data_IF_671913262352
#
_entry.id   IF_671913262352
#
_cell.length_a   1.000
_cell.length_b   1.000
_cell.length_c   1.000
_cell.angle_alpha   90.00
_cell.angle_beta   90.00
_cell.angle_gamma   90.00
#
_symmetry.space_group_name_H-M   'P 1'
#
loop_
_entity.id
_entity.type
_entity.pdbx_description
1 polymer ?
#
# COMPACT_ATOMS: atom_id res chain seq x y z
N UNK A 1 -76.46 -8.06 -26.46
CA UNK A 1 -77.72 -7.02 -26.35
C UNK A 1 -76.65 -5.29 -26.97
N UNK A 2 -77.75 -4.70 -26.98
CA UNK A 2 -77.20 -3.02 -26.85
C UNK A 2 -76.19 -2.43 -26.27
N UNK A 3 -75.23 -1.14 -26.24
CA UNK A 3 -75.54 -0.47 -27.07
C UNK A 3 -74.15 0.86 -27.25
N UNK A 4 -73.80 1.28 -28.04
CA UNK A 4 -73.71 2.61 -28.47
C UNK A 4 -73.16 3.69 -27.44
N UNK A 5 -71.73 4.27 -27.77
CA UNK A 5 -71.51 5.47 -28.13
C UNK A 5 -69.89 6.00 -28.17
N UNK A 6 -70.14 6.85 -29.45
CA UNK A 6 -69.22 7.87 -29.89
C UNK A 6 -68.37 9.06 -28.78
N UNK A 7 -67.60 10.01 -28.70
CA UNK A 7 -67.32 10.67 -30.10
C UNK A 7 -66.09 11.85 -28.66
N UNK A 8 -65.09 11.69 -29.61
CA UNK A 8 -64.42 13.43 -29.88
C UNK A 8 -64.27 14.48 -29.12
N UNK A 9 -63.56 15.43 -28.62
CA UNK A 9 -62.70 16.43 -29.58
C UNK A 9 -61.83 17.27 -28.86
N UNK A 10 -60.80 18.01 -29.05
CA UNK A 10 -60.13 18.96 -29.20
C UNK A 10 -60.29 20.34 -28.11
N UNK A 11 -59.38 20.68 -27.04
CA UNK A 11 -59.14 22.07 -26.85
C UNK A 11 -57.96 22.65 -26.84
N UNK A 12 -57.24 23.22 -27.83
CA UNK A 12 -55.92 24.17 -27.69
C UNK A 12 -56.12 25.45 -26.52
N UNK A 13 -55.10 25.65 -26.30
CA UNK A 13 -54.37 27.28 -25.55
C UNK A 13 -53.06 27.16 -25.18
N UNK A 14 -52.74 27.78 -26.71
CA UNK A 14 -50.73 28.45 -27.01
C UNK A 14 -51.22 29.98 -25.56
N UNK A 15 -50.12 30.66 -24.91
CA UNK A 15 -49.90 31.97 -24.79
C UNK A 15 -48.50 32.03 -25.21
N UNK A 16 -48.13 33.45 -26.32
CA UNK A 16 -47.32 33.79 -26.28
C UNK A 16 -46.89 35.37 -25.90
N UNK A 17 -46.16 35.45 -25.52
CA UNK A 17 -45.83 36.84 -25.08
C UNK A 17 -44.36 37.24 -24.47
N UNK A 18 -43.48 38.44 -25.51
CA UNK A 18 -41.84 38.82 -25.11
C UNK A 18 -41.67 39.63 -23.65
N UNK A 19 -40.23 39.09 -23.58
CA UNK A 19 -39.67 39.96 -22.93
C UNK A 19 -38.41 39.61 -22.27
N UNK A 20 -37.67 40.52 -23.10
CA UNK A 20 -36.06 40.07 -22.99
C UNK A 20 -35.56 40.39 -21.74
N UNK A 21 -34.52 39.36 -21.10
CA UNK A 21 -32.88 40.29 -20.17
C UNK A 21 -32.13 39.06 -20.00
N UNK A 22 -31.38 39.16 -21.04
CA UNK A 22 -29.89 38.96 -20.88
C UNK A 22 -29.46 38.86 -19.55
N UNK A 23 -29.02 37.15 -18.47
CA UNK A 23 -27.98 37.41 -17.71
C UNK A 23 -27.74 35.96 -17.85
N UNK A 24 -26.69 36.03 -17.81
CA UNK A 24 -25.62 34.88 -17.93
C UNK A 24 -25.99 33.98 -17.11
N UNK A 25 -26.20 32.63 -18.39
CA UNK A 25 -26.52 31.56 -17.87
C UNK A 25 -24.68 30.74 -17.61
N UNK A 26 -24.36 31.12 -16.27
CA UNK A 26 -23.26 30.40 -15.54
C UNK A 26 -23.41 29.23 -15.75
N UNK A 27 -22.97 28.79 -16.88
CA UNK A 27 -22.86 27.34 -17.24
C UNK A 27 -21.50 26.68 -15.83
N UNK A 28 -22.32 26.68 -14.46
CA UNK A 28 -21.77 25.27 -14.47
C UNK A 28 -21.93 24.08 -14.95
N UNK A 29 -20.21 24.35 -15.49
CA UNK A 29 -19.46 23.26 -15.46
C UNK A 29 -19.01 22.83 -13.94
N UNK A 30 -20.10 21.87 -13.53
CA UNK A 30 -19.89 20.65 -13.56
C UNK A 30 -18.29 20.11 -13.92
N UNK A 31 -17.58 20.81 -13.17
CA UNK A 31 -16.00 19.93 -13.58
C UNK A 31 -16.04 18.51 -12.77
N UNK A 32 -16.38 17.54 -13.76
CA UNK A 32 -15.65 16.13 -13.74
C UNK A 32 -14.80 16.36 -12.97
N UNK A 33 -14.78 16.98 -11.77
CA UNK A 33 -13.70 16.52 -10.86
C UNK A 33 -13.33 15.52 -10.71
N UNK A 34 -12.82 14.41 -11.68
CA UNK A 34 -12.40 13.30 -11.24
C UNK A 34 -12.01 13.18 -9.76
N UNK A 35 -12.47 12.99 -8.70
CA UNK A 35 -12.18 12.69 -7.45
C UNK A 35 -10.66 12.13 -7.30
N UNK A 36 -9.44 12.99 -7.33
CA UNK A 36 -8.27 11.94 -7.02
C UNK A 36 -8.31 11.24 -5.75
N UNK A 37 -8.62 10.37 -5.93
CA UNK A 37 -9.24 9.06 -4.87
C UNK A 37 -8.60 9.40 -3.35
N UNK A 38 -7.31 9.63 -3.56
CA UNK A 38 -6.67 10.03 -2.16
C UNK A 38 -5.44 10.71 -2.62
N UNK A 39 -5.23 11.85 -1.18
CA UNK A 39 -4.37 12.89 -1.29
C UNK A 39 -3.03 12.54 -0.91
N UNK A 40 -1.76 12.62 -1.48
CA UNK A 40 -0.67 12.39 -1.68
C UNK A 40 -0.11 12.30 0.22
N UNK A 41 -0.82 13.45 0.80
CA UNK A 41 -0.47 13.43 2.08
C UNK A 41 -1.62 12.02 2.99
N UNK A 42 -2.29 11.60 2.79
CA UNK A 42 -2.89 10.73 3.01
C UNK A 42 -2.12 9.13 2.67
N UNK A 43 -1.79 8.97 1.29
CA UNK A 43 -0.86 7.62 1.19
C UNK A 43 0.24 7.63 2.18
N UNK A 44 1.02 8.61 2.00
CA UNK A 44 2.37 9.19 2.66
C UNK A 44 1.50 8.55 4.22
N UNK A 45 0.53 9.08 4.95
CA UNK A 45 0.45 8.52 6.12
C UNK A 45 -0.12 7.18 6.19
N UNK A 46 -0.82 6.24 5.32
CA UNK A 46 -1.01 5.13 5.30
C UNK A 46 0.57 3.89 5.07
N UNK A 47 1.57 4.94 4.35
CA UNK A 47 2.51 4.20 4.14
C UNK A 47 3.50 4.19 5.86
N UNK A 48 3.43 5.04 6.50
CA UNK A 48 3.84 4.85 8.12
C UNK A 48 2.82 4.02 8.53
N UNK A 49 1.70 3.92 8.75
CA UNK A 49 0.34 3.15 9.56
C UNK A 49 0.58 1.94 9.09
N UNK A 50 0.84 1.22 7.93
CA UNK A 50 0.84 0.64 7.21
C UNK A 50 2.02 -0.54 7.70
N UNK A 51 3.33 0.66 7.67
CA UNK A 51 4.98 -0.06 8.47
C UNK A 51 4.57 -0.27 9.88
N UNK A 52 4.13 0.80 10.66
CA UNK A 52 3.93 0.53 12.21
C UNK A 52 2.88 -1.06 12.43
N UNK A 53 2.01 -0.71 11.38
CA UNK A 53 1.34 -2.11 11.79
C UNK A 53 1.55 -3.54 11.90
N UNK A 54 2.79 -3.45 10.52
CA UNK A 54 3.34 -4.56 10.13
C UNK A 54 4.72 -5.07 10.85
N UNK A 55 5.61 -3.68 11.74
CA UNK A 55 6.11 -3.96 12.50
C UNK A 55 5.69 -4.74 13.75
N UNK A 56 4.36 -4.02 14.11
CA UNK A 56 3.59 -5.05 15.00
C UNK A 56 3.61 -6.16 15.28
N UNK A 57 2.87 -6.40 13.92
CA UNK A 57 2.28 -8.05 13.75
C UNK A 57 3.50 -8.64 13.76
N UNK A 58 5.23 -8.53 12.78
CA UNK A 58 6.16 -9.27 13.02
C UNK A 58 6.67 -9.52 14.68
N UNK A 59 6.60 -8.50 15.41
CA UNK A 59 7.53 -8.61 16.77
C UNK A 59 5.99 -9.46 17.69
N UNK A 60 4.74 -9.93 17.27
CA UNK A 60 3.62 -11.14 17.60
C UNK A 60 4.11 -11.96 17.39
N UNK A 61 4.98 -12.16 16.57
CA UNK A 61 5.07 -13.72 16.15
C UNK A 61 6.19 -14.09 16.94
N UNK A 62 6.15 -15.50 17.31
CA UNK A 62 6.51 -16.61 18.03
C UNK A 62 8.15 -16.91 17.48
N UNK A 63 8.40 -16.79 16.01
CA UNK A 63 9.20 -16.87 15.71
C UNK A 63 9.33 -15.72 14.45
N UNK A 64 10.47 -14.04 15.65
CA UNK A 64 10.60 -13.06 14.38
C UNK A 64 11.95 -12.92 14.35
N UNK A 65 12.21 -11.98 13.17
CA UNK A 65 13.61 -11.51 12.86
C UNK A 65 14.26 -10.27 14.24
N UNK A 66 15.35 -10.90 13.98
CA UNK A 66 16.13 -9.71 14.73
C UNK A 66 15.68 -8.45 14.87
N UNK A 67 15.59 -7.60 15.97
CA UNK A 67 15.32 -6.61 16.48
C UNK A 67 15.66 -5.29 15.17
N UNK A 68 17.12 -5.45 14.86
CA UNK A 68 17.94 -4.80 13.92
C UNK A 68 16.95 -4.90 12.56
N UNK A 69 16.07 -5.87 12.29
CA UNK A 69 16.00 -6.22 10.93
C UNK A 69 14.75 -6.56 11.02
N UNK A 70 13.81 -6.00 12.18
CA UNK A 70 12.32 -6.21 11.83
C UNK A 70 11.61 -4.40 10.73
N UNK A 71 12.48 -3.34 11.49
CA UNK A 71 11.95 -2.22 10.45
C UNK A 71 11.96 -2.66 9.33
N UNK A 72 13.52 -2.84 8.66
CA UNK A 72 13.76 -3.50 6.99
C UNK A 72 12.69 -4.68 6.48
N UNK A 73 12.51 -5.73 7.59
CA UNK A 73 11.57 -6.95 6.61
C UNK A 73 10.19 -6.06 7.08
N UNK A 74 9.67 -5.64 7.62
CA UNK A 74 8.56 -5.01 7.79
C UNK A 74 8.00 -4.03 6.23
N UNK A 75 9.33 -2.74 6.20
CA UNK A 75 9.13 -1.72 5.29
C UNK A 75 9.42 -3.13 3.51
N UNK A 76 9.97 -3.88 3.44
CA UNK A 76 10.19 -4.83 2.18
C UNK A 76 8.93 -5.63 2.05
N UNK A 77 8.02 -6.10 3.27
CA UNK A 77 6.95 -6.68 2.91
C UNK A 77 5.61 -5.88 2.92
N UNK A 78 5.63 -4.38 3.16
CA UNK A 78 4.82 -3.49 2.32
C UNK A 78 4.97 -3.41 1.24
N UNK A 79 6.37 -3.03 0.85
CA UNK A 79 6.48 -2.71 -0.73
C UNK A 79 6.25 -3.76 -1.78
N UNK A 80 6.53 -4.66 -1.47
CA UNK A 80 6.44 -6.43 -1.76
C UNK A 80 4.94 -6.76 -1.98
N UNK A 81 3.78 -6.90 -0.86
CA UNK A 81 2.87 -6.96 -1.11
C UNK A 81 2.06 -5.93 -2.21
N UNK A 82 2.31 -4.42 -2.48
CA UNK A 82 2.13 -3.13 -2.92
C UNK A 82 2.41 -4.02 -4.74
N UNK A 83 3.70 -4.83 -4.85
CA UNK A 83 4.20 -4.87 -6.10
C UNK A 83 3.21 -6.13 -6.65
N UNK A 84 2.90 -7.22 -5.97
CA UNK A 84 2.40 -8.02 -6.39
C UNK A 84 0.68 -7.64 -6.52
N UNK A 85 0.37 -6.92 -5.99
CA UNK A 85 -1.12 -6.00 -6.58
C UNK A 85 -0.80 -5.56 -7.90
N UNK A 86 0.56 -4.68 -8.00
CA UNK A 86 0.55 -4.12 -9.50
C UNK A 86 0.68 -5.31 -10.56
N UNK A 87 1.81 -6.45 -10.19
CA UNK A 87 1.94 -6.92 -11.02
C UNK A 87 0.16 -7.80 -11.43
N UNK A 88 -0.38 -8.36 -10.96
CA UNK A 88 -1.61 -8.99 -10.74
C UNK A 88 -2.40 -7.67 -11.68
N UNK A 89 -2.41 -6.50 -11.34
CA UNK A 89 -3.74 -5.85 -12.41
C UNK A 89 -2.64 -5.16 -13.74
N UNK A 90 -1.32 -5.74 -13.64
CA UNK A 90 -0.90 -5.73 -15.09
C UNK A 90 -1.07 -7.14 -15.98
N UNK A 91 -1.23 -7.79 -15.29
CA UNK A 91 -1.62 -9.30 -15.73
C UNK A 91 -2.96 -9.40 -15.65
N UNK A 92 -4.01 -7.98 -15.67
CA UNK A 92 -5.31 -8.42 -15.49
C UNK A 92 -6.07 -8.87 -14.79
N UNK A 93 -5.33 -9.73 -13.51
CA UNK A 93 -6.12 -10.25 -12.52
C UNK A 93 -6.69 -9.96 -11.82
N UNK A 94 -7.30 -10.13 -10.52
CA UNK A 94 -7.86 -9.33 -9.87
C UNK A 94 -6.83 -9.28 -7.89
N UNK A 95 -7.27 -8.57 -7.73
CA UNK A 95 -6.02 -7.58 -6.75
C UNK A 95 -6.44 -8.30 -5.32
N UNK A 96 -7.75 -8.96 -5.49
CA UNK A 96 -8.66 -9.45 -4.29
C UNK A 96 -7.59 -11.21 -3.87
N UNK A 97 -7.27 -11.94 -4.92
CA UNK A 97 -6.45 -12.86 -5.36
C UNK A 97 -5.08 -13.06 -4.41
N UNK A 98 -4.04 -11.62 -4.45
CA UNK A 98 -3.21 -11.25 -3.72
C UNK A 98 -3.65 -10.89 -1.94
N UNK A 99 -4.19 -10.17 -2.38
CA UNK A 99 -4.92 -9.97 -0.62
C UNK A 99 -5.03 -11.28 -0.18
N UNK A 100 -5.32 -12.47 -0.33
CA UNK A 100 -5.45 -14.04 0.04
C UNK A 100 -4.21 -14.92 0.08
N UNK A 101 -3.25 -14.09 -0.76
CA UNK A 101 -2.31 -14.82 -0.15
C UNK A 101 -1.11 -14.24 0.92
N UNK A 102 -1.58 -13.22 1.32
CA UNK A 102 -0.73 -12.18 2.23
C UNK A 102 -1.63 -12.56 3.77
N UNK A 103 -0.39 -12.73 4.63
CA UNK A 103 -1.00 -12.69 6.16
C UNK A 103 -1.21 -11.84 6.64
N UNK A 104 -0.33 -10.36 6.23
CA UNK A 104 -0.66 -9.08 6.34
C UNK A 104 -0.64 -8.42 5.00
N UNK A 105 -2.10 -7.54 5.40
CA UNK A 105 -2.44 -7.13 4.34
C UNK A 105 -2.59 -5.53 4.37
N UNK A 106 -1.31 -4.54 3.55
CA UNK A 106 -1.35 -2.90 3.79
C UNK A 106 -2.59 -2.36 3.16
N UNK A 107 -2.89 -1.29 4.23
CA UNK A 107 -4.34 -0.10 3.46
C UNK A 107 -4.30 -0.19 2.23
N UNK A 108 -3.08 0.06 1.68
CA UNK A 108 -3.09 0.66 0.32
C UNK A 108 -3.72 -0.48 -0.88
N UNK A 109 -3.44 -1.43 -0.81
CA UNK A 109 -3.72 -2.99 -1.50
C UNK A 109 -5.20 -3.00 -1.48
N UNK A 110 -5.56 -3.36 0.20
CA UNK A 110 -6.98 -2.95 0.10
C UNK A 110 -7.68 -1.81 -0.38
N UNK A 111 -7.47 -0.60 -0.32
CA UNK A 111 -7.96 0.59 -1.46
C UNK A 111 -8.34 -0.10 -3.08
N UNK A 112 -6.98 -0.42 -3.24
CA UNK A 112 -6.66 -0.62 -4.50
C UNK A 112 -7.78 -1.93 -4.84
N UNK A 113 -7.68 -2.58 -4.08
CA UNK A 113 -9.41 -4.19 -4.01
C UNK A 113 -10.44 -3.41 -4.32
N UNK A 114 -10.93 -2.50 -3.39
CA UNK A 114 -11.81 -1.64 -3.28
C UNK A 114 -12.46 -0.71 -4.64
N UNK A 115 -11.48 -0.26 -5.28
CA UNK A 115 -11.60 0.46 -6.18
C UNK A 115 -11.53 -0.53 -7.72
N UNK A 116 -11.06 -1.57 -7.56
CA UNK A 116 -11.26 -2.46 -8.60
C UNK A 116 -12.82 -3.02 -8.77
N UNK A 117 -12.92 -3.62 -7.48
CA UNK A 117 -14.43 -4.08 -7.65
C UNK A 117 -15.52 -3.00 -7.57
N UNK A 118 -15.39 -1.85 -7.04
CA UNK A 118 -16.12 -0.88 -7.15
C UNK A 118 -16.50 -0.43 -8.97
N UNK A 119 -15.32 -0.67 -9.58
CA UNK A 119 -15.04 -0.22 -11.08
C UNK A 119 -15.76 -1.71 -11.89
N UNK A 120 -16.21 -2.60 -11.33
CA UNK A 120 -16.90 -3.78 -11.85
C UNK A 120 -18.60 -4.08 -13.03
N UNK A 121 -18.82 -2.22 -12.69
CA UNK A 121 -20.07 -2.06 -13.89
C UNK A 121 -19.65 -2.20 -15.32
N UNK A 122 -18.91 -1.78 -14.95
CA UNK A 122 -17.83 -0.77 -16.58
C UNK A 122 -16.56 -2.03 -16.55
N UNK A 123 -16.35 -3.57 -17.19
CA UNK A 123 -15.40 -4.51 -17.35
C UNK A 123 -14.49 -3.46 -18.27
N UNK A 124 -14.25 -2.45 -18.49
CA UNK A 124 -12.95 -2.06 -19.22
C UNK A 124 -12.00 -2.20 -18.93
N UNK A 125 -11.00 -3.10 -19.74
CA UNK A 125 -9.77 -3.11 -19.56
C UNK A 125 -9.27 -1.90 -19.46
N UNK A 126 -9.20 -0.44 -19.37
CA UNK A 126 -9.43 0.82 -19.51
C UNK A 126 -9.19 1.18 -18.14
N UNK A 127 -9.95 0.58 -17.04
CA UNK A 127 -9.90 0.40 -15.39
C UNK A 127 -9.24 0.42 -15.11
N UNK A 128 -9.00 -0.99 -15.21
CA UNK A 128 -7.21 -1.71 -15.00
C UNK A 128 -6.09 -0.82 -15.04
N UNK A 129 -5.98 -0.15 -16.29
CA UNK A 129 -4.31 0.30 -16.73
C UNK A 129 -4.61 1.48 -15.99
N UNK A 130 -5.50 2.49 -15.97
CA UNK A 130 -5.68 3.53 -15.01
C UNK A 130 -5.44 2.80 -13.38
N UNK A 131 -5.98 1.95 -12.98
CA UNK A 131 -5.64 2.09 -11.71
C UNK A 131 -4.36 1.36 -11.64
N UNK A 132 -3.72 0.53 -11.94
CA UNK A 132 -2.24 0.17 -12.44
C UNK A 132 -1.38 1.56 -12.14
N UNK A 133 -1.74 2.47 -13.11
CA UNK A 133 -1.10 3.53 -12.95
C UNK A 133 -1.13 4.51 -11.15
N UNK A 134 -2.22 4.22 -10.88
CA UNK A 134 -2.17 5.04 -9.64
C UNK A 134 -1.30 3.95 -8.54
N UNK A 135 -1.36 2.59 -8.78
CA UNK A 135 -0.95 1.96 -7.87
C UNK A 135 0.95 1.97 -8.23
N UNK A 136 1.07 2.80 -9.08
CA UNK A 136 2.55 2.88 -9.35
C UNK A 136 3.06 4.29 -8.29
N UNK A 137 2.14 5.30 -8.67
CA UNK A 137 2.07 6.05 -7.72
C UNK A 137 2.37 5.67 -6.41
N UNK A 138 1.12 5.74 -5.95
CA UNK A 138 1.53 4.85 -4.91
C UNK A 138 2.72 4.40 -3.82
N UNK A 139 2.83 3.57 -4.93
CA UNK A 139 4.39 3.04 -4.90
C UNK A 139 5.44 3.99 -4.45
N UNK A 140 5.65 4.48 -5.70
CA UNK A 140 6.64 5.60 -5.48
C UNK A 140 6.77 6.61 -4.34
N UNK A 141 5.27 6.73 -3.73
CA UNK A 141 5.28 7.36 -2.22
C UNK A 141 5.65 6.75 -1.29
N UNK A 142 4.93 5.41 -1.09
CA UNK A 142 5.33 4.42 -0.19
C UNK A 142 7.07 4.16 -0.24
N UNK A 143 7.51 3.99 -1.51
CA UNK A 143 9.10 4.14 -1.59
C UNK A 143 9.94 5.33 -0.93
N UNK A 144 9.08 6.67 -0.79
CA UNK A 144 9.89 7.45 -0.40
C UNK A 144 9.68 7.81 1.17
N UNK A 145 8.86 7.41 1.96
CA UNK A 145 8.43 7.35 2.36
C UNK A 145 9.08 5.92 3.73
N UNK A 146 8.94 4.88 3.36
CA UNK A 146 9.45 3.62 3.65
C UNK A 146 11.55 3.93 3.73
N UNK A 147 11.69 4.50 2.85
CA UNK A 147 13.27 4.19 2.64
C UNK A 147 13.78 5.88 3.51
N UNK A 148 13.42 6.55 3.93
CA UNK A 148 13.46 7.68 5.01
C UNK A 148 13.72 6.42 6.55
N UNK A 149 14.91 5.82 6.28
CA UNK A 149 15.25 5.28 7.62
C UNK A 149 17.08 6.17 8.16
N UNK A 150 16.32 6.63 9.71
CA UNK A 150 17.58 6.80 10.31
C UNK A 150 17.91 8.26 11.01
N UNK A 151 17.07 9.22 10.87
CA UNK A 151 18.05 10.30 11.71
C UNK A 151 17.07 11.04 12.79
N UNK A 152 15.56 10.70 13.15
CA UNK A 152 14.71 11.23 13.80
C UNK A 152 14.65 10.42 15.38
N UNK A 153 15.22 9.27 15.53
CA UNK A 153 15.27 8.37 16.71
C UNK A 153 16.55 8.09 17.37
N UNK A 154 17.36 9.35 17.24
CA UNK A 154 18.53 9.07 18.13
C UNK A 154 18.99 10.19 19.05
N UNK A 155 17.89 11.46 18.75
CA UNK A 155 17.52 12.46 19.73
C UNK A 155 17.75 12.03 21.06
N UNK A 156 18.00 11.48 21.82
CA UNK A 156 17.36 11.10 23.35
C UNK A 156 19.15 10.17 24.16
N UNK A 157 19.81 10.40 23.38
CA UNK A 157 20.94 9.96 24.51
C UNK A 157 21.76 11.27 25.11
N UNK A 158 21.25 11.36 26.41
CA UNK A 158 22.46 11.15 27.89
C UNK A 158 22.18 11.97 28.68
N UNK A 159 21.83 10.53 29.54
CA UNK A 159 22.00 10.55 31.31
C UNK A 159 22.15 9.37 31.42
N UNK A 160 22.61 8.10 31.69
CA UNK A 160 23.91 8.66 32.97
C UNK A 160 25.16 7.61 32.89
N UNK A 161 26.19 7.98 33.57
CA UNK A 161 27.63 7.39 33.74
C UNK A 161 27.58 6.05 34.43
N UNK A 162 28.00 5.00 34.19
CA UNK A 162 28.69 3.85 35.12
C UNK A 162 29.27 3.03 34.55
N UNK A 163 30.87 3.65 35.53
CA UNK A 163 32.08 2.40 34.77
C UNK A 163 31.51 0.67 35.58
N UNK A 164 32.38 0.03 34.70
CA UNK A 164 32.68 -1.46 35.11
C UNK A 164 33.44 -2.30 34.25
N UNK A 165 34.85 -2.05 34.60
CA UNK A 165 35.53 -3.00 33.67
C UNK A 165 34.76 -4.90 34.14
N UNK A 166 35.23 -5.68 32.48
CA UNK A 166 34.64 -7.04 32.75
C UNK A 166 34.61 -7.29 30.97
N UNK A 167 36.13 -7.97 30.53
CA UNK A 167 36.71 -9.24 29.66
C UNK A 167 35.37 -9.31 28.60
N UNK A 168 36.18 -8.18 27.27
CA UNK A 168 36.38 -8.63 25.75
C UNK A 168 36.57 -9.87 25.89
N UNK A 169 36.21 -10.80 25.33
CA UNK A 169 36.38 -12.59 25.35
C UNK A 169 35.48 -13.45 23.86
N UNK A 170 35.58 -12.21 22.69
CA UNK A 170 34.74 -12.94 21.52
C UNK A 170 36.04 -13.30 21.15
N UNK A 171 37.54 -12.88 20.88
CA UNK A 171 38.95 -13.36 20.29
C UNK A 171 38.59 -15.22 19.51
N UNK A 172 37.86 -15.37 18.22
CA UNK A 172 38.21 -16.56 18.14
C UNK A 172 39.45 -17.21 17.39
N UNK A 173 40.01 -17.83 18.34
CA UNK A 173 41.71 -17.98 18.06
C UNK A 173 41.50 -19.29 16.81
N UNK A 174 42.11 -18.10 16.18
CA UNK A 174 42.02 -19.32 14.50
C UNK A 174 43.36 -20.51 14.41
N UNK A 175 43.15 -21.62 14.84
CA UNK A 175 43.74 -22.31 14.96
C UNK A 175 44.78 -23.00 13.55
N UNK A 176 45.68 -22.59 12.95
CA UNK A 176 46.28 -23.40 11.77
C UNK A 176 46.28 -24.65 11.59
N UNK A 177 46.25 -25.13 10.45
CA UNK A 177 46.15 -26.66 9.87
C UNK A 177 47.37 -27.64 10.27
N UNK A 178 48.07 -26.22 10.41
CA UNK A 178 49.88 -27.19 10.67
C UNK A 178 49.84 -27.50 12.30
N UNK A 179 48.63 -27.17 13.33
CA UNK A 179 48.90 -26.83 14.87
C UNK A 179 48.11 -28.65 15.28
N UNK A 180 47.06 -28.32 14.08
CA UNK A 180 46.33 -30.02 13.55
C UNK A 180 46.79 -30.93 13.40
N UNK A 181 47.68 -31.14 13.04
CA UNK A 181 48.72 -31.96 11.65
C UNK A 181 49.61 -32.23 13.15
N UNK A 182 49.97 -31.66 13.45
CA UNK A 182 50.68 -31.73 14.37
C UNK A 182 50.31 -32.97 15.99
N UNK A 183 48.91 -32.42 16.02
CA UNK A 183 48.40 -33.13 17.36
C UNK A 183 48.14 -34.49 16.88
N UNK A 184 47.80 -34.42 15.45
CA UNK A 184 46.99 -36.30 14.88
C UNK A 184 48.02 -36.86 14.82
N UNK A 185 49.48 -36.42 14.43
CA UNK A 185 50.53 -37.06 14.53
C UNK A 185 50.76 -37.60 15.84
N UNK A 186 51.20 -37.02 16.64
CA UNK A 186 51.58 -37.75 18.20
C UNK A 186 50.29 -38.89 18.39
N UNK A 187 49.21 -38.39 17.88
CA UNK A 187 47.91 -39.59 18.55
C UNK A 187 47.87 -41.08 17.99
N UNK A 188 48.79 -40.70 16.85
CA UNK A 188 48.87 -42.30 16.29
C UNK A 188 50.82 -42.93 16.15
N UNK A 189 50.89 -42.76 17.50
CA UNK A 189 51.90 -43.40 17.60
C UNK A 189 51.65 -43.53 19.42
N UNK A 190 51.06 -45.05 18.97
CA UNK A 190 50.64 -46.17 20.57
C UNK A 190 50.71 -47.40 19.68
#
# INVERSE_FOLDING_TARGET
>A
MLSIKSEENQVETKPETRGTSSASSKNRQSCNTVKEPFSVTEVKKWARDDLTETISWLESQEEKPAPGEIKRIAAEGVLTCLQDAIDSLEQKKDVGSVTELWSFVPRVVKELGKMESSSKTENSTASKDQLCKQAKSWKKIYEAELAQKGEEEEAKSRRTSGVASGYDSDETVEMTEEEIEHAYRNVSLE
#
